data_IF_425488666285
#
_entry.id   IF_425488666285
#
_cell.length_a   1.000
_cell.length_b   1.000
_cell.length_c   1.000
_cell.angle_alpha   90.00
_cell.angle_beta   90.00
_cell.angle_gamma   90.00
#
_symmetry.space_group_name_H-M   'P 1'
#
loop_
_entity.id
_entity.type
_entity.pdbx_description
1 polymer ?
#
# COMPACT_ATOMS: atom_id res chain seq x y z
N UNK A 1 -7.08 26.90 10.99
CA UNK A 1 -7.74 26.07 12.25
C UNK A 1 -7.42 24.07 11.80
N UNK A 2 -7.43 23.93 10.35
CA UNK A 2 -7.74 22.12 9.92
C UNK A 2 -6.35 22.46 9.91
N UNK A 3 -5.37 23.30 9.75
CA UNK A 3 -3.38 22.52 10.19
C UNK A 3 -2.89 22.31 11.06
N UNK A 4 -3.68 22.97 12.33
CA UNK A 4 -3.32 23.18 13.86
C UNK A 4 -3.22 21.30 14.16
N UNK A 5 -4.23 21.14 14.16
CA UNK A 5 -5.07 19.48 14.40
C UNK A 5 -3.83 18.66 13.91
N UNK A 6 -3.65 18.93 12.87
CA UNK A 6 -3.17 17.90 11.96
C UNK A 6 -1.12 17.76 12.22
N UNK A 7 -0.87 18.69 12.41
CA UNK A 7 0.10 19.67 13.16
C UNK A 7 -0.07 18.74 14.32
N UNK A 8 -0.21 18.90 15.85
CA UNK A 8 -0.58 18.00 16.91
C UNK A 8 -0.69 16.58 16.62
N UNK A 9 -1.32 16.09 15.90
CA UNK A 9 -0.74 14.76 15.36
C UNK A 9 0.31 13.89 15.30
N UNK A 10 1.19 15.11 14.51
CA UNK A 10 2.30 14.91 13.90
C UNK A 10 3.50 15.13 14.98
N UNK A 11 3.21 15.43 16.14
CA UNK A 11 4.28 15.69 16.73
C UNK A 11 4.42 14.44 17.98
N UNK A 12 3.56 13.67 17.97
CA UNK A 12 3.71 12.47 18.80
C UNK A 12 3.13 11.14 17.93
N UNK A 13 3.71 11.49 16.65
CA UNK A 13 3.35 9.83 15.67
C UNK A 13 5.61 9.65 15.74
N UNK A 14 5.26 8.52 15.72
CA UNK A 14 6.54 7.29 15.10
C UNK A 14 6.59 7.90 13.88
N UNK A 15 7.67 8.24 13.36
CA UNK A 15 8.11 8.68 12.12
C UNK A 15 9.00 7.81 11.54
N UNK A 16 8.73 7.34 10.51
CA UNK A 16 9.38 6.22 9.41
C UNK A 16 10.10 7.34 8.88
N UNK A 17 11.55 6.95 7.87
CA UNK A 17 11.94 7.67 6.43
C UNK A 17 13.00 6.59 5.78
N UNK A 18 12.33 6.50 4.61
CA UNK A 18 13.07 5.58 3.13
C UNK A 18 12.90 4.22 2.90
N UNK A 19 12.40 4.00 1.78
CA UNK A 19 11.77 2.75 1.57
C UNK A 19 11.43 1.53 2.45
N UNK A 20 12.36 0.58 2.78
CA UNK A 20 12.68 -0.43 4.01
C UNK A 20 11.74 -0.30 5.21
N UNK A 21 11.77 1.02 5.75
CA UNK A 21 11.45 0.44 7.19
C UNK A 21 9.94 1.06 7.29
N UNK A 22 9.41 1.87 6.18
CA UNK A 22 8.30 2.42 6.01
C UNK A 22 7.28 1.04 5.69
N UNK A 23 7.79 0.42 4.65
CA UNK A 23 7.23 -0.82 4.53
C UNK A 23 6.93 -2.14 5.43
N UNK A 24 7.95 -2.09 6.09
CA UNK A 24 7.87 -2.86 7.48
C UNK A 24 6.53 -2.28 8.22
N UNK A 25 6.66 -1.13 8.70
CA UNK A 25 5.85 -0.31 9.99
C UNK A 25 4.86 -0.72 9.08
N UNK A 26 4.33 0.35 7.79
CA UNK A 26 2.83 -0.27 7.30
C UNK A 26 2.23 -1.58 6.97
N UNK A 27 2.92 -2.92 7.18
CA UNK A 27 2.48 -4.32 6.90
C UNK A 27 2.63 -4.63 8.29
N UNK A 28 3.12 -4.11 9.59
CA UNK A 28 2.89 -4.60 10.09
C UNK A 28 1.84 -3.61 11.33
N UNK A 29 1.59 -2.44 10.64
CA UNK A 29 0.23 -1.91 10.90
C UNK A 29 -1.25 -2.53 10.61
N UNK A 30 -0.94 -2.63 9.39
CA UNK A 30 -2.20 -3.05 8.62
C UNK A 30 -2.44 -4.44 9.13
N UNK A 31 -1.26 -5.64 9.53
CA UNK A 31 -1.80 -6.77 10.53
C UNK A 31 -2.44 -6.43 12.16
N UNK A 32 -1.91 -5.66 12.16
CA UNK A 32 -2.23 -5.27 13.81
C UNK A 32 -4.01 -4.70 13.69
N UNK A 33 -4.51 -3.83 12.48
CA UNK A 33 -5.92 -3.67 12.46
C UNK A 33 -6.58 -4.71 11.47
N UNK A 34 -6.04 -6.07 11.21
CA UNK A 34 -6.11 -7.17 10.27
C UNK A 34 -7.12 -6.97 9.18
N UNK A 35 -6.23 -5.81 8.84
CA UNK A 35 -6.51 -5.30 7.27
C UNK A 35 -5.53 -5.70 6.10
N UNK A 36 -6.06 -6.29 4.86
CA UNK A 36 -5.11 -6.76 3.48
C UNK A 36 -3.77 -5.82 3.51
N UNK A 37 -2.69 -6.91 3.58
CA UNK A 37 -1.15 -5.91 3.30
C UNK A 37 -0.85 -5.11 2.41
N UNK A 38 -1.86 -6.26 1.55
CA UNK A 38 -1.64 -5.29 0.11
C UNK A 38 -2.88 -4.11 -0.57
N UNK A 39 -3.34 -3.11 0.10
CA UNK A 39 -4.00 -2.26 0.48
C UNK A 39 -3.63 -0.71 -0.49
N UNK A 40 -2.06 -0.68 -0.13
CA UNK A 40 -1.16 0.19 -0.62
C UNK A 40 -0.12 -0.23 -1.72
N UNK A 41 0.01 0.50 -2.86
CA UNK A 41 1.17 0.13 -3.19
C UNK A 41 2.43 0.56 -2.50
N UNK A 42 3.41 -0.02 -1.73
CA UNK A 42 4.13 -0.12 -1.23
C UNK A 42 5.76 -0.02 -1.88
N UNK A 43 5.92 1.23 -2.57
CA UNK A 43 6.88 1.38 -3.76
C UNK A 43 7.40 2.48 -3.61
N UNK A 44 8.89 2.76 -3.14
CA UNK A 44 8.79 4.73 -3.52
C UNK A 44 8.05 5.44 -2.73
N UNK A 45 8.51 4.81 -1.08
CA UNK A 45 8.20 5.27 0.12
C UNK A 45 9.03 6.43 0.63
N UNK A 46 8.43 7.44 0.95
CA UNK A 46 9.67 8.38 1.26
C UNK A 46 9.40 8.55 2.68
N UNK A 47 7.95 8.65 3.72
CA UNK A 47 7.95 8.62 5.05
C UNK A 47 6.64 8.36 5.24
N UNK A 48 6.61 7.60 6.06
CA UNK A 48 5.38 7.04 7.02
C UNK A 48 5.21 7.38 8.48
N UNK A 49 4.63 8.33 8.76
CA UNK A 49 4.09 8.44 10.45
C UNK A 49 2.79 8.15 10.89
N UNK A 50 2.88 7.57 11.91
CA UNK A 50 1.77 6.88 12.81
C UNK A 50 1.65 7.40 14.44
N UNK A 51 0.53 7.63 14.47
CA UNK A 51 0.39 8.28 16.18
C UNK A 51 -0.33 7.39 16.52
N UNK A 52 -0.03 6.12 17.61
CA UNK A 52 -1.24 5.43 18.49
C UNK A 52 -1.68 6.03 19.47
N UNK A 53 -1.50 7.10 19.60
CA UNK A 53 -2.50 7.95 20.26
C UNK A 53 -3.99 8.39 19.93
N UNK A 54 -3.31 8.81 18.78
CA UNK A 54 -5.18 9.06 18.21
C UNK A 54 -5.48 8.25 16.76
N UNK A 55 -4.12 7.53 16.51
CA UNK A 55 -4.77 6.18 15.57
C UNK A 55 -4.71 7.09 14.14
N UNK A 56 -3.96 8.74 14.03
CA UNK A 56 -3.74 8.94 12.81
C UNK A 56 -2.41 8.58 11.87
N UNK A 57 -2.41 8.46 10.98
CA UNK A 57 -1.72 7.89 9.99
C UNK A 57 -1.44 9.18 9.07
N UNK A 58 -0.18 8.74 8.69
CA UNK A 58 0.21 9.31 7.47
C UNK A 58 1.13 8.50 6.46
N UNK A 59 0.91 8.63 4.94
CA UNK A 59 2.24 8.03 4.15
C UNK A 59 2.24 8.94 2.56
N UNK A 60 3.61 9.59 2.74
CA UNK A 60 4.28 10.27 1.68
C UNK A 60 4.88 9.45 0.73
N UNK A 61 4.32 9.38 -0.57
CA UNK A 61 5.48 8.79 -1.68
C UNK A 61 5.67 10.11 -2.26
N UNK A 62 7.19 9.10 -3.24
CA UNK A 62 8.36 10.49 -4.13
C UNK A 62 7.40 10.94 -4.85
N UNK A 63 6.30 9.90 -5.71
CA UNK A 63 5.77 10.74 -6.60
C UNK A 63 4.14 10.20 -6.26
N UNK A 64 3.24 10.91 -7.44
CA UNK A 64 1.82 10.60 -7.56
C UNK A 64 2.17 8.83 -8.32
N UNK A 65 1.02 7.92 -7.75
CA UNK A 65 1.12 6.34 -8.39
C UNK A 65 -0.32 6.13 -8.93
N UNK A 66 -0.55 5.81 -9.93
CA UNK A 66 -1.88 4.71 -10.55
C UNK A 66 -1.65 3.37 -10.41
N UNK A 67 -2.44 2.55 -9.35
CA UNK A 67 -2.03 1.36 -9.10
C UNK A 67 -3.72 0.84 -9.90
N UNK A 68 -3.52 -0.32 -10.16
CA UNK A 68 -4.79 -1.22 -11.15
C UNK A 68 -5.01 -2.79 -10.00
N UNK A 69 -5.64 -2.85 -9.57
CA UNK A 69 -6.04 -4.09 -8.79
C UNK A 69 -6.44 -5.19 -9.82
N UNK A 70 -6.12 -5.63 -10.53
CA UNK A 70 -5.96 -6.83 -11.71
C UNK A 70 -7.02 -7.63 -11.16
N UNK A 71 -7.45 -7.72 -10.12
CA UNK A 71 -8.28 -9.43 -9.55
C UNK A 71 -9.98 -8.62 -9.41
N UNK A 72 -10.19 -7.33 -9.24
CA UNK A 72 -11.41 -6.56 -8.97
C UNK A 72 -11.56 -5.49 -10.31
N UNK A 73 -10.31 -5.10 -11.29
CA UNK A 73 -10.11 -4.52 -11.90
C UNK A 73 -10.35 -3.19 -12.08
N UNK A 74 -9.68 -2.39 -10.33
CA UNK A 74 -10.15 -1.47 -10.52
C UNK A 74 -8.86 -0.67 -10.85
N UNK A 75 -9.04 0.62 -10.77
CA UNK A 75 -8.07 1.72 -10.94
C UNK A 75 -8.08 2.51 -10.08
N UNK A 76 -7.43 2.39 -8.95
CA UNK A 76 -6.83 3.49 -7.72
C UNK A 76 -5.54 4.36 -8.03
N UNK A 77 -5.97 5.97 -7.66
CA UNK A 77 -4.74 6.78 -8.14
C UNK A 77 -4.47 7.34 -6.49
N UNK A 78 -3.08 7.51 -6.33
CA UNK A 78 -2.53 7.90 -4.94
C UNK A 78 -2.04 9.30 -4.83
N UNK A 79 -2.47 10.29 -4.06
CA UNK A 79 -1.47 11.33 -4.09
C UNK A 79 0.01 11.25 -3.47
N UNK A 80 0.52 12.14 -3.81
CA UNK A 80 2.07 12.46 -2.88
C UNK A 80 1.63 12.28 -1.53
N UNK A 81 0.48 12.59 -0.58
CA UNK A 81 0.70 12.30 0.43
C UNK A 81 -0.88 12.03 0.72
N UNK A 82 -1.24 10.81 2.01
CA UNK A 82 -2.23 10.12 1.92
C UNK A 82 -2.30 10.36 3.50
N UNK A 83 -3.45 10.19 3.84
CA UNK A 83 -3.84 10.29 5.07
C UNK A 83 -5.17 9.41 5.52
N UNK A 84 -4.71 9.18 7.03
CA UNK A 84 -5.68 8.24 7.30
C UNK A 84 -5.99 8.34 8.83
N UNK A 85 -7.64 8.67 9.81
CA UNK A 85 -7.37 7.55 10.82
C UNK A 85 -7.69 6.22 10.93
N UNK A 86 -7.31 5.74 11.68
CA UNK A 86 -7.11 4.10 11.60
C UNK A 86 -7.81 3.24 13.07
N UNK A 87 -8.27 2.26 13.12
CA UNK A 87 -9.49 1.79 14.25
C UNK A 87 -9.32 -0.18 13.59
N UNK A 88 -9.55 -0.73 14.26
CA UNK A 88 -9.16 -1.94 14.29
C UNK A 88 -10.51 -2.36 13.15
N UNK A 89 -10.09 -3.09 12.00
CA UNK A 89 -10.96 -3.52 10.70
C UNK A 89 -11.27 -2.07 10.09
N UNK A 90 -10.47 -1.09 10.41
CA UNK A 90 -11.08 0.32 10.02
C UNK A 90 -10.22 1.04 9.61
N UNK A 91 -10.57 2.16 8.32
CA UNK A 91 -9.91 3.18 7.71
C UNK A 91 -10.87 4.12 7.42
N UNK A 92 -10.56 5.24 8.92
CA UNK A 92 -11.87 6.38 8.26
C UNK A 92 -11.05 7.72 7.77
N UNK A 93 -11.99 8.43 7.68
CA UNK A 93 -11.75 10.28 6.85
C UNK A 93 -9.90 10.26 6.01
N UNK A 94 -10.51 8.88 5.14
CA UNK A 94 -9.16 8.92 4.04
C UNK A 94 -9.02 9.99 3.39
N UNK A 95 -7.77 10.64 3.05
CA UNK A 95 -7.47 11.60 1.85
C UNK A 95 -6.26 10.72 0.57
N UNK A 96 -6.04 11.73 -0.25
CA UNK A 96 -5.11 11.32 -1.23
C UNK A 96 -5.17 10.10 -1.75
N UNK A 97 -6.39 9.59 -1.77
CA UNK A 97 -7.28 8.08 -2.10
C UNK A 97 -7.94 8.14 -3.42
N UNK A 98 -8.11 7.88 -4.53
CA UNK A 98 -9.23 7.94 -5.55
C UNK A 98 -9.23 6.81 -6.20
N UNK A 99 -10.77 6.16 -6.52
CA UNK A 99 -11.13 5.20 -7.44
C UNK A 99 -11.80 5.88 -8.32
N UNK A 100 -11.50 5.27 -9.43
CA UNK A 100 -11.66 5.30 -10.84
C UNK A 100 -13.38 4.44 -11.35
N UNK A 101 -14.40 5.32 -10.98
CA UNK A 101 -15.61 4.62 -11.20
C UNK A 101 -16.33 5.45 -12.60
N UNK A 102 -16.88 3.92 -13.74
CA UNK A 102 -16.73 4.71 -14.99
C UNK A 102 -16.37 5.61 -15.48
N UNK A 103 -16.52 6.79 -15.43
CA UNK A 103 -15.81 7.44 -15.82
C UNK A 103 -15.28 8.63 -14.99
N UNK A 104 -15.56 9.05 -13.94
CA UNK A 104 -15.28 9.30 -12.81
C UNK A 104 -14.14 8.72 -11.63
N UNK A 105 -13.19 10.21 -11.54
CA UNK A 105 -12.32 10.03 -9.83
C UNK A 105 -12.86 10.02 -8.65
N UNK A 106 -13.20 9.36 -8.00
CA UNK A 106 -14.10 9.56 -6.82
C UNK A 106 -13.08 9.60 -5.38
N UNK A 107 -13.19 9.99 -4.59
CA UNK A 107 -12.20 10.25 -3.37
C UNK A 107 -12.61 8.84 -2.45
N UNK A 108 -11.87 8.03 -2.07
CA UNK A 108 -12.34 6.94 -1.35
C UNK A 108 -12.14 7.75 0.61
N UNK A 109 -13.32 7.63 1.17
CA UNK A 109 -13.45 8.21 2.48
C UNK A 109 -13.18 7.31 3.55
N UNK A 110 -13.80 5.97 3.46
CA UNK A 110 -13.43 4.57 4.68
C UNK A 110 -13.17 3.34 3.71
N UNK A 111 -12.81 2.39 4.43
CA UNK A 111 -12.06 1.28 4.29
C UNK A 111 -12.75 0.21 5.43
N UNK A 112 -13.44 -0.65 5.29
CA UNK A 112 -13.52 -1.36 6.33
C UNK A 112 -14.14 -2.56 6.33
N UNK A 113 -13.70 -3.53 6.92
CA UNK A 113 -14.40 -4.66 7.30
C UNK A 113 -15.40 -5.16 8.03
N UNK A 114 -16.60 -5.27 7.57
CA UNK A 114 -17.76 -5.08 7.97
C UNK A 114 -18.53 -6.12 8.98
N UNK A 115 -18.14 -7.38 8.66
CA UNK A 115 -17.86 -8.75 9.36
C UNK A 115 -16.70 -9.20 9.18
N UNK A 116 -15.59 -9.91 10.01
CA UNK A 116 -14.12 -10.40 9.91
C UNK A 116 -14.39 -11.88 9.06
N UNK A 117 -15.87 -12.69 9.05
CA UNK A 117 -16.26 -13.99 8.77
C UNK A 117 -16.53 -13.85 7.52
N UNK A 118 -16.58 -12.51 6.82
CA UNK A 118 -17.41 -12.50 5.31
C UNK A 118 -16.13 -12.47 4.61
N UNK A 119 -15.15 -12.15 4.84
CA UNK A 119 -13.66 -12.30 3.98
C UNK A 119 -13.89 -11.13 3.07
N UNK A 120 -14.37 -9.95 3.03
CA UNK A 120 -14.77 -9.17 2.47
C UNK A 120 -14.44 -7.28 2.91
N UNK A 121 -13.70 -6.76 2.68
CA UNK A 121 -13.45 -5.50 2.76
C UNK A 121 -14.14 -4.27 1.71
N UNK A 122 -14.77 -3.54 2.41
CA UNK A 122 -15.72 -2.58 1.49
C UNK A 122 -15.09 -0.76 1.65
N UNK A 123 -15.06 -0.86 0.44
CA UNK A 123 -14.75 0.41 -0.11
C UNK A 123 -15.65 1.99 -0.18
N UNK A 124 -16.03 3.22 0.60
CA UNK A 124 -16.62 4.14 0.85
C UNK A 124 -16.29 5.10 -0.05
N UNK A 125 -16.87 6.15 -0.83
CA UNK A 125 -16.32 6.99 -1.33
C UNK A 125 -17.60 8.03 -0.94
N UNK A 126 -16.39 9.20 -0.70
CA UNK A 126 -16.92 10.74 -0.58
C UNK A 126 -18.76 10.80 -0.95
N UNK A 127 -18.96 10.10 -2.25
CA UNK A 127 -20.45 10.33 -2.89
C UNK A 127 -21.68 9.75 -2.11
N UNK A 128 -20.73 9.01 -1.05
CA UNK A 128 -22.10 7.82 -0.39
C UNK A 128 -22.14 6.31 -1.16
N UNK A 129 -21.29 6.04 -2.37
CA UNK A 129 -21.11 5.08 -3.07
C UNK A 129 -20.43 3.86 -1.82
N UNK A 130 -20.26 2.67 -2.06
CA UNK A 130 -19.98 1.32 -1.32
C UNK A 130 -19.50 0.34 -2.12
N UNK A 131 -18.67 0.03 -2.30
CA UNK A 131 -18.31 -1.58 -3.10
C UNK A 131 -17.58 -2.42 -2.35
N UNK A 132 -18.02 -3.69 -1.81
CA UNK A 132 -17.08 -4.60 -1.27
C UNK A 132 -16.16 -5.59 -2.23
N UNK A 133 -15.15 -5.89 -2.22
CA UNK A 133 -14.65 -7.00 -2.67
C UNK A 133 -13.53 -7.87 -1.78
N UNK A 134 -13.40 -9.35 -2.25
CA UNK A 134 -12.54 -10.34 -1.44
C UNK A 134 -11.30 -9.51 -0.66
N UNK A 135 -11.12 -9.78 0.24
CA UNK A 135 -10.15 -9.39 0.93
C UNK A 135 -8.56 -10.41 0.62
N UNK A 136 -8.64 -11.18 -0.39
CA UNK A 136 -8.17 -11.96 -1.20
C UNK A 136 -7.74 -11.39 -2.15
N UNK A 137 -8.70 -10.21 -3.02
CA UNK A 137 -7.91 -9.17 -3.90
C UNK A 137 -7.08 -8.52 -3.50
N UNK A 138 -6.16 -8.21 -2.13
CA UNK A 138 -5.64 -7.24 -1.78
C UNK A 138 -4.25 -7.78 -0.94
N UNK A 139 -4.50 -8.93 -1.01
CA UNK A 139 -3.50 -10.01 -0.72
C UNK A 139 -2.14 -9.13 -1.19
N UNK A 140 -0.80 -9.17 -0.50
CA UNK A 140 0.35 -9.11 -0.91
C UNK A 140 0.73 -10.44 -1.68
N UNK A 141 0.72 -10.40 -3.73
CA UNK A 141 1.90 -11.16 -4.02
C UNK A 141 2.60 -10.51 -3.76
N UNK A 142 3.40 -12.22 -3.53
CA UNK A 142 4.81 -12.42 -3.41
C UNK A 142 4.97 -12.33 -4.92
N UNK A 143 5.18 -10.79 -5.44
CA UNK A 143 5.50 -11.39 -7.22
C UNK A 143 7.07 -11.70 -6.92
N UNK A 144 7.42 -12.43 -7.76
CA UNK A 144 8.55 -13.22 -7.80
C UNK A 144 9.73 -12.41 -8.38
N UNK A 145 9.36 -11.20 -7.76
CA UNK A 145 10.49 -9.62 -8.38
C UNK A 145 12.03 -10.05 -7.92
N UNK A 146 12.41 -10.78 -6.40
CA UNK A 146 13.64 -11.49 -5.89
C UNK A 146 14.60 -12.29 -6.64
N UNK A 147 13.24 -13.61 -7.10
CA UNK A 147 13.78 -14.57 -7.96
C UNK A 147 14.35 -14.12 -9.19
N UNK A 148 13.38 -13.39 -9.99
CA UNK A 148 14.23 -12.95 -11.12
C UNK A 148 15.43 -11.98 -11.39
N UNK A 149 15.50 -11.34 -10.61
CA UNK A 149 16.82 -10.34 -10.08
C UNK A 149 17.91 -11.74 -9.79
N UNK A 150 17.72 -12.37 -8.70
CA UNK A 150 18.61 -13.75 -8.61
C UNK A 150 19.11 -14.49 -9.76
N UNK A 151 17.96 -15.05 -10.38
CA UNK A 151 17.90 -15.68 -11.42
C UNK A 151 18.71 -15.03 -12.95
N UNK A 152 19.13 -13.66 -12.90
CA UNK A 152 19.86 -13.15 -13.73
C UNK A 152 21.62 -13.07 -13.36
N UNK A 153 21.57 -13.07 -11.68
CA UNK A 153 22.73 -12.98 -11.63
C UNK A 153 23.42 -14.10 -11.43
N UNK A 154 22.87 -15.35 -11.29
CA UNK A 154 22.97 -16.71 -11.35
C UNK A 154 23.02 -17.24 -12.63
N UNK A 155 22.89 -16.99 -13.55
CA UNK A 155 22.78 -16.75 -15.46
C UNK A 155 23.84 -16.16 -15.85
N UNK A 156 24.28 -15.44 -15.40
CA UNK A 156 25.35 -14.26 -15.37
C UNK A 156 26.76 -14.97 -14.82
N UNK A 157 26.77 -15.57 -13.75
CA UNK A 157 27.69 -15.81 -12.96
C UNK A 157 27.63 -17.88 -13.42
N UNK A 158 26.82 -18.48 -13.77
CA UNK A 158 27.21 -20.27 -14.12
C UNK A 158 27.38 -19.99 -15.79
N UNK A 159 26.58 -18.71 -16.55
CA UNK A 159 26.77 -18.71 -18.01
C UNK A 159 28.60 -18.79 -18.10
N UNK A 160 29.07 -18.03 -17.34
CA UNK A 160 30.64 -17.32 -17.38
C UNK A 160 31.64 -18.56 -17.17
N UNK A 161 31.30 -19.32 -16.82
CA UNK A 161 32.24 -20.69 -16.75
C UNK A 161 32.15 -21.50 -18.13
N UNK A 162 31.06 -22.05 -19.16
CA UNK A 162 30.92 -22.60 -20.00
C UNK A 162 31.55 -21.98 -21.33
N UNK A 163 31.75 -20.58 -21.24
CA UNK A 163 32.45 -20.37 -22.35
C UNK A 163 33.89 -20.54 -23.28
N UNK A 164 34.57 -20.96 -22.05
CA UNK A 164 36.34 -20.93 -22.52
C UNK A 164 36.35 -22.42 -22.29
N UNK A 165 35.99 -23.52 -22.11
CA UNK A 165 36.38 -25.14 -22.32
C UNK A 165 36.07 -25.60 -24.17
N UNK A 166 35.73 -24.50 -24.91
CA UNK A 166 35.20 -25.15 -26.16
C UNK A 166 36.05 -24.25 -27.34
N UNK A 167 36.97 -23.52 -26.63
CA UNK A 167 38.03 -22.67 -27.79
C UNK A 167 39.52 -23.66 -27.48
N UNK A 168 39.58 -25.11 -26.89
CA UNK A 168 40.75 -25.44 -27.02
C UNK A 168 40.53 -26.60 -27.25
N UNK A 169 40.62 -27.26 -28.30
CA UNK A 169 41.56 -27.67 -29.18
C UNK A 169 42.89 -27.87 -28.73
#
# INVERSE_FOLDING_TARGET
MASQAIQAHRDNAEVYHGNSPCIKNIEQLLDELSLPKGLFPLDDIKEFGYDRSSGFMWLTHKKKKDHVFKKIKQTVSYEMEVTAFVENWRMKKMSGVKTKELLLWLTITDVYIENPSSGKVTFKTGTGLSESFPTSAFELRVEAFELWKWWRFIYIWIGGWFCLSLMSL
#
